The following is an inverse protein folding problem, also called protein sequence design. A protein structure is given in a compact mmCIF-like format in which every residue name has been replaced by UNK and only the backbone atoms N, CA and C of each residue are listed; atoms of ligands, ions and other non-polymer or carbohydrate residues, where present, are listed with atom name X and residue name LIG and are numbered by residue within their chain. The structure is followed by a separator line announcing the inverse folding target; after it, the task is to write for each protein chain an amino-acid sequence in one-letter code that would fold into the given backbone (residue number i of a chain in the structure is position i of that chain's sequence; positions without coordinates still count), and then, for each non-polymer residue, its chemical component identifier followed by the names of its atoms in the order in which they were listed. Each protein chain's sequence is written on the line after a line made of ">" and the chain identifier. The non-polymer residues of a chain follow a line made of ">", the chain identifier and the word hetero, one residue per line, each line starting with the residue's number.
data_IF_622492468384
#
_entry.id   IF_622492468384
#
_cell.length_a   1.000
_cell.length_b   1.000
_cell.length_c   1.000
_cell.angle_alpha   90.00
_cell.angle_beta   90.00
_cell.angle_gamma   90.00
#
_symmetry.space_group_name_H-M   'P 1'
#
loop_
_entity.id
_entity.type
_entity.pdbx_description
1 polymer ?
#
# COMPACT_ATOMS: atom_id res chain seq x y z
N UNK A 1 -6.42 -4.39 4.29
CA UNK A 1 -7.49 -3.79 5.48
C UNK A 1 -7.35 -2.74 6.14
N UNK A 2 -7.94 -2.05 6.81
CA UNK A 2 -7.81 -0.77 7.67
C UNK A 2 -7.78 -0.89 9.26
N UNK A 3 -6.88 -0.10 10.12
CA UNK A 3 -6.84 -0.25 11.42
C UNK A 3 -8.54 0.53 11.57
N UNK A 4 -9.11 0.50 12.71
CA UNK A 4 -10.05 1.33 13.35
C UNK A 4 -9.72 2.04 14.72
N UNK A 5 -9.54 3.41 14.89
CA UNK A 5 -10.01 3.86 16.20
C UNK A 5 -11.36 3.68 16.56
N UNK A 6 -11.35 3.43 17.71
CA UNK A 6 -12.50 3.12 18.66
C UNK A 6 -12.51 3.91 20.12
N UNK A 7 -13.36 5.37 20.15
CA UNK A 7 -13.31 6.03 21.15
C UNK A 7 -14.09 5.81 22.28
N UNK A 8 -13.96 5.83 23.42
CA UNK A 8 -14.57 5.77 24.31
C UNK A 8 -14.93 6.52 25.56
N UNK A 9 -15.41 7.31 25.71
CA UNK A 9 -16.06 8.61 26.56
C UNK A 9 -16.50 8.20 27.73
N UNK A 10 -16.20 8.38 28.96
CA UNK A 10 -17.05 8.22 30.36
C UNK A 10 -16.83 9.70 30.64
N UNK A 11 -17.76 10.15 31.28
CA UNK A 11 -18.43 10.94 32.03
C UNK A 11 -19.13 11.42 33.41
N UNK A 12 -18.99 11.65 34.57
CA UNK A 12 -19.56 11.35 35.80
C UNK A 12 -19.80 12.58 36.46
N UNK A 13 -21.06 12.73 36.76
CA UNK A 13 -21.79 13.85 37.34
C UNK A 13 -21.96 13.35 39.08
N UNK A 14 -21.20 14.42 40.01
CA UNK A 14 -21.27 14.33 41.20
C UNK A 14 -22.51 15.02 41.33
N UNK A 15 -23.44 14.97 42.54
CA UNK A 15 -24.31 15.11 43.26
C UNK A 15 -24.61 16.62 43.44
N UNK A 16 -23.58 17.53 43.24
CA UNK A 16 -23.05 19.05 43.59
C UNK A 16 -23.64 19.62 41.82
N UNK A 17 -23.80 18.58 40.91
CA UNK A 17 -23.78 18.53 39.35
C UNK A 17 -22.70 19.02 38.81
N UNK A 18 -21.68 18.56 39.48
CA UNK A 18 -20.53 18.37 38.64
C UNK A 18 -20.24 17.14 37.78
N UNK A 19 -19.49 17.68 36.16
CA UNK A 19 -19.44 16.64 35.65
C UNK A 19 -18.02 17.01 35.42
N UNK A 20 -17.44 15.65 35.28
CA UNK A 20 -16.26 15.40 34.89
C UNK A 20 -15.70 14.49 33.73
N UNK A 21 -15.53 14.66 32.74
CA UNK A 21 -15.18 13.72 31.61
C UNK A 21 -14.05 13.34 31.38
N UNK A 22 -13.72 11.94 30.91
CA UNK A 22 -12.49 11.33 30.62
C UNK A 22 -12.67 10.76 29.27
N UNK A 23 -11.68 10.95 28.37
CA UNK A 23 -11.83 9.99 27.04
C UNK A 23 -10.55 8.91 26.93
N UNK A 24 -11.07 8.09 26.27
CA UNK A 24 -9.65 6.86 25.99
C UNK A 24 -9.80 6.74 24.45
N UNK A 25 -8.49 6.31 23.76
CA UNK A 25 -8.64 5.69 22.00
C UNK A 25 -7.97 4.24 22.03
N UNK A 26 -8.73 3.49 21.75
CA UNK A 26 -7.98 2.07 21.25
C UNK A 26 -7.67 1.37 19.57
N UNK A 27 -6.57 1.46 19.24
CA UNK A 27 -6.80 0.93 17.86
C UNK A 27 -6.82 -0.66 17.91
N UNK A 28 -8.28 -0.97 16.85
CA UNK A 28 -8.51 -2.19 16.52
C UNK A 28 -7.67 -2.38 15.23
N UNK A 29 -6.62 -3.60 15.26
CA UNK A 29 -6.20 -3.86 14.28
C UNK A 29 -6.97 -5.55 13.62
N UNK A 30 -7.16 -5.16 12.35
CA UNK A 30 -8.23 -6.27 11.93
C UNK A 30 -7.16 -7.78 11.22
N UNK A 31 -5.55 -7.73 11.61
CA UNK A 31 -4.87 -8.46 11.10
C UNK A 31 -3.38 -8.56 11.94
N UNK A 32 -3.29 -9.08 11.89
CA UNK A 32 -1.67 -10.20 12.90
C UNK A 32 -0.55 -9.23 12.12
N UNK A 33 -0.53 -8.84 10.68
CA UNK A 33 0.53 -8.64 9.90
C UNK A 33 -0.15 -7.61 9.28
N UNK A 34 1.21 -6.85 9.06
CA UNK A 34 1.16 -5.57 8.16
C UNK A 34 2.98 -5.40 6.93
N UNK A 35 1.98 -5.12 6.06
CA UNK A 35 2.94 -4.90 5.21
C UNK A 35 3.23 -3.82 4.48
N UNK A 36 4.34 -3.22 4.95
CA UNK A 36 4.83 -1.77 4.29
C UNK A 36 5.72 -2.28 3.22
N UNK A 37 5.08 -1.02 1.83
CA UNK A 37 6.16 -1.19 0.70
C UNK A 37 6.08 0.42 0.17
N UNK A 38 7.45 0.28 -0.44
CA UNK A 38 8.29 1.59 -0.43
C UNK A 38 8.72 1.66 -2.12
N UNK A 39 8.22 2.86 -2.84
CA UNK A 39 9.18 2.46 -3.95
C UNK A 39 10.37 3.55 -3.64
N UNK A 40 11.45 3.10 -4.48
CA UNK A 40 12.51 3.95 -4.88
C UNK A 40 12.63 5.00 -5.31
N UNK A 41 11.67 4.99 -6.50
CA UNK A 41 11.60 6.36 -7.45
C UNK A 41 9.65 6.35 -7.79
N UNK A 42 9.06 7.12 -7.27
CA UNK A 42 7.25 7.21 -7.93
C UNK A 42 7.14 7.18 -9.04
N UNK A 43 8.52 7.32 -10.33
CA UNK A 43 8.34 7.61 -11.35
C UNK A 43 8.88 6.30 -12.09
N UNK A 44 8.18 5.94 -13.26
CA UNK A 44 8.93 4.45 -13.79
C UNK A 44 8.58 5.27 -15.40
N UNK A 45 9.96 4.48 -15.67
CA UNK A 45 9.96 4.67 -17.40
C UNK A 45 8.86 3.56 -18.46
N UNK A 46 8.71 3.41 -19.26
CA UNK A 46 8.40 2.56 -19.94
C UNK A 46 9.36 1.39 -20.14
N UNK A 47 9.16 0.18 -19.84
CA UNK A 47 10.09 -0.56 -19.91
C UNK A 47 11.65 -0.57 -19.39
N UNK A 48 11.48 0.40 -18.00
CA UNK A 48 12.61 0.61 -17.30
C UNK A 48 12.59 -0.15 -15.46
N UNK A 49 13.11 -1.06 -15.12
CA UNK A 49 12.96 -1.40 -14.11
C UNK A 49 12.59 -0.31 -12.42
N UNK A 50 11.88 -0.86 -11.91
CA UNK A 50 10.98 -0.22 -10.78
C UNK A 50 11.43 -0.94 -9.40
N UNK A 51 12.80 -0.44 -8.73
CA UNK A 51 13.38 -0.74 -7.66
C UNK A 51 12.24 -0.71 -6.62
N UNK A 52 11.62 -1.40 -5.38
CA UNK A 52 10.99 -1.12 -4.70
C UNK A 52 11.41 -2.21 -3.46
N UNK A 53 11.15 -1.90 -2.15
CA UNK A 53 11.19 -2.22 -1.03
C UNK A 53 9.79 -2.55 -0.15
N UNK A 54 9.58 -4.23 0.18
CA UNK A 54 9.11 -4.57 1.24
C UNK A 54 9.51 -4.86 2.32
N UNK A 55 8.74 -4.94 3.36
CA UNK A 55 8.99 -5.35 5.20
C UNK A 55 7.31 -6.04 5.38
N UNK A 56 7.62 -6.89 6.42
CA UNK A 56 6.31 -7.46 6.77
C UNK A 56 6.64 -7.44 8.57
N UNK A 57 5.38 -6.65 9.00
CA UNK A 57 5.68 -6.52 10.54
C UNK A 57 4.26 -6.62 11.48
N UNK A 58 5.07 -7.09 12.64
CA UNK A 58 3.94 -6.96 13.78
C UNK A 58 3.01 -5.95 14.22
N UNK A 59 2.33 -5.55 15.10
CA UNK A 59 1.87 -4.92 15.86
C UNK A 59 2.26 -4.03 16.37
N UNK A 60 3.64 -4.44 16.83
CA UNK A 60 4.50 -3.95 17.71
C UNK A 60 5.86 -3.41 16.81
N UNK A 61 5.86 -3.84 15.32
CA UNK A 61 6.73 -2.88 14.65
C UNK A 61 7.98 -4.05 14.32
N UNK A 62 8.14 -5.33 14.91
CA UNK A 62 8.90 -5.80 15.10
C UNK A 62 9.07 -6.44 13.52
N UNK A 63 10.12 -6.84 12.42
CA UNK A 63 10.30 -7.66 11.12
C UNK A 63 9.80 -9.21 11.43
N UNK A 64 9.14 -9.49 10.83
CA UNK A 64 8.44 -11.36 10.71
C UNK A 64 8.39 -11.44 9.26
N UNK A 65 9.40 -13.08 9.40
CA UNK A 65 10.21 -13.68 8.36
C UNK A 65 9.09 -14.45 7.92
N UNK A 66 9.22 -15.19 7.26
CA UNK A 66 8.53 -16.41 6.52
C UNK A 66 7.25 -16.47 6.19
N UNK A 67 7.05 -14.71 6.20
CA UNK A 67 5.39 -15.07 5.05
C UNK A 67 5.55 -14.64 4.18
N UNK A 68 4.48 -15.06 3.14
CA UNK A 68 4.27 -15.01 1.66
C UNK A 68 3.29 -13.59 1.50
N UNK A 69 3.83 -13.14 0.64
CA UNK A 69 3.41 -11.67 0.39
C UNK A 69 3.24 -11.97 -1.68
N UNK A 70 1.94 -11.80 -1.57
CA UNK A 70 1.87 -11.40 -3.23
C UNK A 70 1.68 -9.76 -3.59
N UNK A 71 1.60 -9.65 -4.28
CA UNK A 71 2.17 -8.35 -5.03
C UNK A 71 1.77 -8.25 -6.31
N UNK A 72 0.48 -7.03 -6.53
CA UNK A 72 0.07 -7.29 -7.45
C UNK A 72 0.58 -6.05 -8.05
N UNK A 73 1.15 -5.64 -9.28
CA UNK A 73 1.28 -3.93 -10.22
C UNK A 73 0.42 -4.23 -11.01
N UNK A 74 -0.96 -2.82 -11.41
CA UNK A 74 -1.75 -2.80 -12.26
C UNK A 74 -1.28 -1.16 -12.79
N UNK A 75 -1.17 -1.38 -14.14
CA UNK A 75 -1.18 -0.30 -14.87
C UNK A 75 -2.25 -0.39 -16.17
N UNK A 76 -2.47 0.58 -15.48
CA UNK A 76 -3.89 1.57 -16.49
C UNK A 76 -3.78 2.74 -17.12
N UNK A 77 -3.60 2.21 -18.75
CA UNK A 77 -3.31 3.93 -19.54
C UNK A 77 -4.19 4.05 -21.14
N UNK A 78 -4.04 4.97 -21.05
CA UNK A 78 -4.30 5.07 -22.46
C UNK A 78 -2.94 5.54 -23.76
N UNK A 79 -2.84 4.51 -24.49
CA UNK A 79 -1.88 4.22 -25.59
C UNK A 79 -2.03 5.66 -26.19
N UNK A 80 -1.65 6.34 -27.33
CA UNK A 80 -1.77 7.30 -28.88
C UNK A 80 -1.37 5.80 -29.75
N UNK A 81 -2.11 5.43 -30.31
CA UNK A 81 -1.64 5.03 -31.71
C UNK A 81 -2.04 5.82 -32.50
N UNK A 82 -1.69 6.12 -33.76
CA UNK A 82 -1.49 6.57 -35.35
C UNK A 82 -2.57 5.45 -36.11
N UNK A 83 -3.82 5.94 -36.10
CA UNK A 83 -4.38 5.06 -38.07
C UNK A 83 -3.92 5.28 -38.84
N UNK A 84 -3.82 4.32 -40.30
CA UNK A 84 -3.45 4.47 -41.33
C UNK A 84 -4.19 5.44 -42.09
N UNK A 85 -4.61 5.69 -41.59
CA UNK A 85 -5.45 7.61 -41.93
C UNK A 85 -5.12 8.56 -41.41
N UNK A 86 -4.42 8.74 -40.39
CA UNK A 86 -3.41 10.18 -39.84
C UNK A 86 -4.64 9.92 -38.16
N UNK A 87 -5.20 9.61 -38.00
CA UNK A 87 -6.26 9.43 -36.56
C UNK A 87 -5.37 9.60 -35.80
N UNK A 88 -5.64 10.12 -34.56
CA UNK A 88 -4.85 9.48 -33.15
C UNK A 88 -6.02 8.75 -32.65
N UNK A 89 -5.82 7.56 -32.46
CA UNK A 89 -6.62 6.49 -31.55
C UNK A 89 -6.25 6.59 -30.57
N UNK A 90 -7.24 6.49 -29.24
CA UNK A 90 -6.67 6.11 -27.50
C UNK A 90 -6.44 4.54 -27.08
N UNK A 91 -5.99 4.13 -27.94
CA UNK A 91 -6.08 2.26 -26.75
C UNK A 91 -5.96 2.16 -25.50
N UNK A 92 -6.49 1.20 -24.70
CA UNK A 92 -6.52 1.27 -23.64
C UNK A 92 -5.56 0.40 -23.10
N UNK A 93 -4.21 0.35 -22.99
CA UNK A 93 -3.28 -0.65 -22.51
C UNK A 93 -3.52 -0.80 -20.88
N UNK A 94 -3.52 -2.48 -20.62
CA UNK A 94 -3.77 -3.07 -19.47
C UNK A 94 -2.21 -3.68 -18.92
N UNK A 95 -1.17 -3.54 -18.04
CA UNK A 95 -0.18 -4.21 -17.64
C UNK A 95 -0.44 -4.81 -16.11
N UNK A 96 -0.60 -6.11 -15.83
CA UNK A 96 -1.18 -6.77 -14.69
C UNK A 96 0.14 -8.17 -14.50
N UNK A 97 0.66 -7.42 -12.95
CA UNK A 97 2.15 -8.45 -13.33
C UNK A 97 1.99 -9.22 -11.79
N UNK A 98 2.00 -10.57 -11.31
CA UNK A 98 1.71 -10.76 -10.15
C UNK A 98 3.59 -11.21 -9.73
N UNK A 99 3.85 -10.51 -8.74
CA UNK A 99 5.13 -10.68 -7.70
C UNK A 99 4.94 -11.61 -6.36
N UNK A 100 5.70 -13.05 -6.62
CA UNK A 100 5.84 -13.61 -4.80
C UNK A 100 7.00 -13.41 -4.53
N UNK A 101 6.50 -12.94 -3.23
CA UNK A 101 8.02 -12.77 -2.24
C UNK A 101 7.61 -13.14 -1.02
N UNK A 102 9.18 -13.53 -0.17
CA UNK A 102 8.62 -14.41 1.32
C UNK A 102 9.29 -12.77 2.01
N UNK A 103 8.95 -12.86 3.06
CA UNK A 103 9.56 -11.86 4.25
C UNK A 103 10.79 -11.94 4.19
N UNK A 104 11.53 -11.36 5.27
CA UNK A 104 12.68 -11.16 6.10
C UNK A 104 12.79 -10.78 7.22
N UNK A 105 13.65 -10.93 8.40
CA UNK A 105 13.63 -10.59 9.61
C UNK A 105 14.56 -9.45 9.66
N UNK A 106 15.71 -9.24 8.82
CA UNK A 106 16.88 -8.88 8.89
C UNK A 106 16.79 -6.98 8.32
N UNK A 107 16.21 -7.39 7.03
CA UNK A 107 16.66 -6.36 5.79
C UNK A 107 15.32 -6.15 5.14
N UNK A 108 14.69 -4.98 4.45
CA UNK A 108 13.57 -5.28 3.59
C UNK A 108 14.05 -5.93 2.10
N UNK A 109 12.91 -6.37 1.81
CA UNK A 109 13.17 -6.86 0.34
C UNK A 109 12.99 -6.42 -0.60
N UNK A 110 14.19 -6.73 -1.35
CA UNK A 110 14.26 -5.62 -3.06
C UNK A 110 13.36 -6.68 -4.28
N UNK A 111 12.09 -6.35 -4.69
CA UNK A 111 11.40 -6.27 -5.77
C UNK A 111 11.61 -5.32 -6.78
N UNK A 112 12.10 -5.69 -8.05
CA UNK A 112 12.13 -5.07 -9.13
C UNK A 112 11.02 -5.65 -10.28
N UNK A 113 10.22 -4.58 -10.79
CA UNK A 113 9.74 -4.75 -11.71
C UNK A 113 9.62 -3.76 -13.02
N UNK A 114 9.28 -4.61 -14.28
CA UNK A 114 9.14 -3.54 -15.43
C UNK A 114 7.87 -3.48 -16.08
N UNK A 115 7.60 -2.02 -16.22
CA UNK A 115 5.98 -1.50 -16.11
C UNK A 115 6.09 -0.93 -17.51
N UNK A 116 5.23 -1.80 -18.27
CA UNK A 116 4.78 -1.65 -19.76
C UNK A 116 4.16 -0.04 -20.23
N UNK A 117 3.93 0.38 -19.04
CA UNK A 117 3.80 2.09 -19.17
C UNK A 117 4.56 2.92 -18.68
N UNK A 118 4.72 4.05 -18.90
CA UNK A 118 5.66 4.96 -18.14
C UNK A 118 4.98 6.03 -17.61
N UNK A 119 4.65 6.09 -15.86
CA UNK A 119 3.80 7.16 -15.28
C UNK A 119 4.34 6.85 -14.21
N UNK A 120 3.86 7.83 -13.04
CA UNK A 120 3.93 8.04 -11.16
C UNK A 120 3.08 6.60 -11.20
N UNK A 121 3.67 5.68 -10.23
CA UNK A 121 3.00 4.57 -9.36
C UNK A 121 2.52 4.99 -8.07
N UNK A 122 1.24 4.75 -7.91
CA UNK A 122 0.34 5.17 -6.55
C UNK A 122 0.67 3.82 -5.90
N UNK A 123 0.59 3.35 -4.20
CA UNK A 123 0.55 2.67 -3.29
C UNK A 123 -0.87 2.47 -2.69
#
# INVERSE_FOLDING_TARGET
>A
PRTTVVRALAAITDLNYQTQETQTEFIIHPCTYYVGFKLISNYGKKDKPVQTKVIVTDIDGNLIDNVLIECKVIGNGNEKNEDENGLIVFEQVKDDQTLTIVSSNKDAVNIDFTPKLGKIFVL
#
